data_IF_556647976083
#
_entry.id   IF_556647976083
#
_cell.length_a   1.000
_cell.length_b   1.000
_cell.length_c   1.000
_cell.angle_alpha   90.00
_cell.angle_beta   90.00
_cell.angle_gamma   90.00
#
_symmetry.space_group_name_H-M   'P 1'
#
loop_
_entity.id
_entity.type
_entity.pdbx_description
1 polymer ?
#
# COMPACT_ATOMS: atom_id res chain seq x y z
N UNK A 1 7.23 0.44 -6.55
CA UNK A 1 6.67 1.25 -5.37
C UNK A 1 7.98 1.67 -5.08
N UNK A 2 8.54 2.47 -4.31
CA UNK A 2 9.52 3.25 -3.51
C UNK A 2 9.29 2.89 -2.45
N UNK A 3 10.22 2.37 -0.94
CA UNK A 3 10.10 2.08 0.28
C UNK A 3 10.38 3.27 1.42
N UNK A 4 10.06 2.81 2.49
CA UNK A 4 10.60 3.61 3.37
C UNK A 4 10.30 4.83 3.61
N UNK A 5 10.94 5.83 4.42
CA UNK A 5 10.26 6.70 4.51
C UNK A 5 10.64 8.20 3.64
N UNK A 6 10.80 7.99 2.06
CA UNK A 6 11.17 8.22 1.23
C UNK A 6 9.47 9.47 0.64
N UNK A 7 9.61 10.30 -0.03
CA UNK A 7 8.76 11.39 -0.34
C UNK A 7 8.80 10.49 -1.85
N UNK A 8 7.20 10.35 -1.80
CA UNK A 8 6.98 9.08 -2.97
C UNK A 8 6.04 10.50 -4.12
N UNK A 9 6.48 11.61 -4.58
CA UNK A 9 6.50 11.95 -5.37
C UNK A 9 7.63 11.83 -6.40
N UNK A 10 7.79 11.02 -7.48
CA UNK A 10 9.04 10.56 -8.12
C UNK A 10 10.10 12.53 -8.49
N UNK A 11 11.27 12.11 -8.49
CA UNK A 11 12.01 13.51 -8.74
C UNK A 11 13.18 12.90 -9.70
N UNK A 12 12.97 13.65 -11.05
CA UNK A 12 14.28 13.14 -12.03
C UNK A 12 15.79 12.80 -10.98
N UNK A 13 15.87 13.31 -10.05
CA UNK A 13 17.23 13.40 -9.29
C UNK A 13 17.68 12.32 -8.56
N UNK A 14 16.41 11.81 -8.57
CA UNK A 14 16.24 10.65 -7.47
C UNK A 14 16.64 8.92 -7.90
N UNK A 15 17.26 8.61 -7.97
CA UNK A 15 18.08 7.44 -7.88
C UNK A 15 16.98 6.00 -8.78
N UNK A 16 15.86 6.12 -7.64
CA UNK A 16 14.65 5.48 -7.75
C UNK A 16 13.68 5.51 -8.50
N UNK A 17 13.83 6.99 -9.78
CA UNK A 17 12.57 7.50 -9.86
C UNK A 17 13.05 7.37 -11.58
N UNK A 18 14.19 6.88 -11.53
CA UNK A 18 14.48 7.62 -13.22
C UNK A 18 13.92 6.86 -14.19
N UNK A 19 13.96 7.43 -15.52
CA UNK A 19 13.42 7.42 -16.30
C UNK A 19 11.37 7.35 -16.20
N UNK A 20 11.06 7.23 -14.89
CA UNK A 20 9.58 7.73 -14.56
C UNK A 20 9.48 9.01 -13.68
N UNK A 21 9.10 10.18 -13.87
CA UNK A 21 9.26 11.45 -13.04
C UNK A 21 7.79 11.36 -12.94
N UNK A 22 6.39 10.29 -13.04
CA UNK A 22 5.18 10.65 -12.33
C UNK A 22 5.05 10.88 -10.60
N UNK A 23 4.35 11.12 -10.20
CA UNK A 23 4.15 10.31 -8.62
C UNK A 23 3.74 9.03 -8.81
N UNK A 24 3.86 8.05 -8.00
CA UNK A 24 3.29 6.70 -7.63
C UNK A 24 1.64 6.88 -8.21
N UNK A 25 1.10 8.02 -6.71
CA UNK A 25 -0.27 8.57 -7.33
C UNK A 25 -1.26 8.49 -8.94
N UNK A 26 -0.02 9.00 -10.15
CA UNK A 26 -0.06 8.74 -11.24
C UNK A 26 -0.01 7.31 -12.11
N UNK A 27 0.45 6.46 -10.99
CA UNK A 27 0.81 5.59 -12.11
C UNK A 27 -0.98 4.53 -12.31
N UNK A 28 -0.67 3.73 -13.14
CA UNK A 28 -1.84 2.93 -13.76
C UNK A 28 -2.22 1.22 -12.52
N UNK A 29 -0.30 1.20 -12.10
CA UNK A 29 -0.94 -0.07 -11.35
C UNK A 29 -1.01 0.36 -10.24
N UNK A 30 -1.52 1.56 -9.59
CA UNK A 30 -1.79 1.95 -8.01
C UNK A 30 -2.46 2.31 -7.78
N UNK A 31 -3.12 2.03 -7.06
CA UNK A 31 -4.95 2.19 -6.35
C UNK A 31 -4.75 3.15 -5.40
N UNK A 32 -4.83 4.38 -5.34
CA UNK A 32 -4.42 5.70 -4.49
C UNK A 32 -6.09 6.17 -3.91
N UNK A 33 -6.05 5.78 -2.24
CA UNK A 33 -7.32 5.99 -1.62
C UNK A 33 -6.85 7.30 -0.96
N UNK A 34 -7.56 8.69 -0.87
CA UNK A 34 -7.19 9.74 0.04
C UNK A 34 -8.25 10.54 0.55
N UNK A 35 -7.71 11.08 1.94
CA UNK A 35 -9.09 11.66 2.32
C UNK A 35 -9.18 13.26 1.92
N UNK A 36 -10.06 13.86 2.48
CA UNK A 36 -10.20 15.78 2.50
C UNK A 36 -9.04 16.00 2.99
N UNK A 37 -8.42 17.04 3.17
CA UNK A 37 -7.31 17.61 4.24
C UNK A 37 -8.28 17.52 5.13
N UNK A 38 -7.13 17.85 6.21
CA UNK A 38 -7.70 17.36 7.55
C UNK A 38 -7.93 18.80 8.19
N UNK A 39 -8.98 18.74 9.33
CA UNK A 39 -9.43 19.96 9.82
C UNK A 39 -9.23 20.21 10.91
N UNK A 40 -8.15 19.26 11.79
CA UNK A 40 -7.69 19.63 12.91
C UNK A 40 -6.14 18.26 12.80
N UNK A 41 -5.06 18.69 13.60
CA UNK A 41 -3.99 17.41 13.95
C UNK A 41 -4.78 16.23 14.40
N UNK A 42 -4.10 15.30 14.00
CA UNK A 42 -4.51 13.83 14.01
C UNK A 42 -3.33 12.91 14.29
N UNK A 43 -3.09 12.77 15.87
CA UNK A 43 -2.17 11.62 16.49
C UNK A 43 -2.90 10.07 15.86
N UNK A 44 -1.50 9.76 15.01
CA UNK A 44 -1.72 8.35 14.93
C UNK A 44 -0.69 7.77 15.80
N UNK A 45 -1.29 6.86 17.20
CA UNK A 45 0.33 5.89 17.31
C UNK A 45 -0.20 4.50 18.29
N UNK A 46 -0.04 3.41 17.35
CA UNK A 46 0.16 2.18 17.21
C UNK A 46 0.28 1.05 15.83
N UNK A 47 -0.66 0.00 16.43
CA UNK A 47 -0.45 -0.84 14.96
C UNK A 47 -1.31 -0.25 14.01
N UNK A 48 -0.68 -0.66 12.23
CA UNK A 48 -1.46 -0.47 11.63
C UNK A 48 -2.47 -1.37 10.55
N UNK A 49 -3.31 -1.82 9.93
CA UNK A 49 -4.19 -3.06 9.51
C UNK A 49 -5.00 -2.65 8.58
N UNK A 50 -4.72 -3.43 7.14
CA UNK A 50 -5.09 -2.72 6.37
C UNK A 50 -6.50 -4.02 6.20
N UNK A 51 -7.26 -3.96 6.22
CA UNK A 51 -8.48 -5.17 5.54
C UNK A 51 -8.74 -5.02 4.31
N UNK A 52 -8.46 -5.82 3.06
CA UNK A 52 -8.14 -5.73 1.95
C UNK A 52 -8.67 -7.01 1.15
N UNK A 53 -10.18 -6.86 0.84
CA UNK A 53 -11.17 -7.38 -0.14
C UNK A 53 -10.90 -7.60 -1.73
N UNK A 54 -9.83 -8.34 -2.45
CA UNK A 54 -9.51 -8.42 -3.57
C UNK A 54 -9.78 -9.72 -4.24
N UNK A 55 -9.97 -10.06 -5.28
CA UNK A 55 -9.58 -11.23 -6.32
C UNK A 55 -8.39 -11.25 -7.26
N UNK A 56 -7.90 -11.78 -7.88
CA UNK A 56 -7.15 -11.92 -9.12
C UNK A 56 -7.61 -12.76 -10.08
N UNK A 57 -7.09 -12.51 -11.02
CA UNK A 57 -6.83 -13.74 -12.45
C UNK A 57 -5.99 -14.86 -12.23
N UNK A 58 -5.21 -14.55 -11.34
CA UNK A 58 -3.89 -15.43 -11.23
C UNK A 58 -4.33 -16.39 -9.93
N UNK A 59 -3.43 -17.50 -9.75
CA UNK A 59 -3.44 -18.55 -8.76
C UNK A 59 -2.56 -18.07 -7.63
N UNK A 60 -2.20 -16.86 -7.93
CA UNK A 60 -1.11 -16.27 -6.87
C UNK A 60 -0.92 -14.66 -7.22
N UNK A 61 -0.55 -14.12 -6.36
CA UNK A 61 -0.12 -12.48 -6.38
C UNK A 61 0.21 -11.91 -5.54
N UNK A 62 0.44 -10.51 -5.19
CA UNK A 62 0.78 -10.13 -4.12
C UNK A 62 0.39 -8.51 -3.48
N UNK A 63 -0.14 -8.30 -2.91
CA UNK A 63 -0.95 -7.41 -2.33
C UNK A 63 0.14 -6.59 -1.59
N UNK A 64 0.72 -4.95 -1.78
CA UNK A 64 0.97 -4.38 -0.58
C UNK A 64 0.14 -2.88 -0.26
N UNK A 65 0.29 -3.01 0.77
CA UNK A 65 -0.41 -1.24 1.05
C UNK A 65 0.30 -0.20 1.69
N UNK A 66 0.87 0.35 1.20
CA UNK A 66 1.83 1.93 1.80
C UNK A 66 1.01 3.60 2.57
N UNK A 67 1.28 3.65 3.57
CA UNK A 67 0.72 4.70 4.48
C UNK A 67 1.11 6.00 4.36
N UNK A 68 0.66 6.84 3.34
CA UNK A 68 1.35 8.09 3.18
C UNK A 68 0.90 9.09 3.84
N UNK A 69 1.33 9.92 4.79
CA UNK A 69 1.43 11.49 5.10
C UNK A 69 1.38 12.16 3.54
N UNK A 70 0.50 13.34 2.91
CA UNK A 70 0.41 14.01 2.15
C UNK A 70 0.46 15.34 2.45
N UNK A 71 1.85 16.24 2.43
CA UNK A 71 1.68 17.46 2.75
C UNK A 71 1.84 18.45 1.85
N UNK A 72 0.92 19.54 2.22
CA UNK A 72 0.18 20.70 0.70
C UNK A 72 2.05 21.54 1.15
N UNK A 73 2.15 22.17 0.15
CA UNK A 73 2.50 22.62 -0.73
C UNK A 73 3.53 24.06 0.18
N UNK A 74 4.44 24.25 0.75
CA UNK A 74 4.98 24.88 1.75
C UNK A 74 6.06 26.20 1.41
N UNK A 75 6.55 26.69 2.26
CA UNK A 75 8.15 27.56 2.14
C UNK A 75 9.09 26.03 2.01
N UNK A 76 9.19 25.77 2.83
CA UNK A 76 10.32 24.34 3.28
C UNK A 76 9.65 23.35 1.96
N UNK A 77 8.79 23.01 1.11
CA UNK A 77 8.13 22.19 0.57
C UNK A 77 7.91 22.56 -0.70
N UNK A 78 7.91 23.57 -1.60
CA UNK A 78 6.90 24.01 -2.58
C UNK A 78 6.28 23.53 -3.48
N UNK A 79 6.38 22.04 -3.46
CA UNK A 79 5.56 21.26 -4.45
C UNK A 79 4.82 19.99 -3.31
N UNK A 80 4.71 20.37 -1.92
CA UNK A 80 4.57 19.81 -1.31
C UNK A 80 5.59 18.51 -1.01
N UNK A 81 5.45 17.26 -0.10
CA UNK A 81 5.82 16.10 0.00
C UNK A 81 4.87 14.58 0.53
N UNK A 82 4.68 13.88 -0.57
CA UNK A 82 3.94 12.34 -0.30
C UNK A 82 5.17 11.71 0.87
N UNK A 83 5.23 11.89 2.24
CA UNK A 83 6.29 10.89 2.56
C UNK A 83 5.50 9.47 3.12
N UNK A 84 5.96 8.83 2.63
CA UNK A 84 5.74 7.33 3.31
C UNK A 84 6.07 6.66 4.66
N UNK A 85 5.10 6.72 5.71
CA UNK A 85 4.61 6.46 6.78
C UNK A 85 5.06 4.96 7.29
N UNK A 86 4.21 4.12 6.33
CA UNK A 86 4.32 2.65 6.28
C UNK A 86 3.97 2.18 5.63
N UNK A 87 4.67 1.03 5.00
CA UNK A 87 4.57 -0.01 4.28
C UNK A 87 4.31 -1.30 4.75
N UNK A 88 3.72 -2.69 3.77
CA UNK A 88 3.79 -3.90 4.27
C UNK A 88 3.14 -4.50 2.79
N UNK A 89 3.30 -5.83 2.60
CA UNK A 89 2.39 -6.74 1.92
C UNK A 89 2.24 -8.13 2.47
N UNK A 90 1.43 -8.82 1.88
CA UNK A 90 1.02 -10.00 1.95
C UNK A 90 0.88 -10.85 0.25
N UNK A 91 1.78 -11.75 0.56
CA UNK A 91 1.53 -13.16 -0.30
C UNK A 91 0.74 -13.85 -0.50
N UNK A 92 -0.55 -13.95 -1.73
CA UNK A 92 -1.95 -14.39 -1.25
C UNK A 92 -2.10 -15.45 -0.88
N UNK A 93 -1.09 -16.37 -1.46
CA UNK A 93 -1.06 -17.78 -1.34
C UNK A 93 -0.83 -18.14 -0.01
N UNK A 94 -0.08 -16.89 1.00
CA UNK A 94 0.06 -17.02 2.92
C UNK A 94 -1.50 -16.48 3.32
N UNK A 95 -1.94 -16.01 3.06
CA UNK A 95 -3.34 -15.09 3.38
C UNK A 95 -4.26 -15.91 4.29
N UNK A 96 -4.01 -17.10 4.65
CA UNK A 96 -4.65 -17.78 5.74
C UNK A 96 -3.47 -18.51 6.51
N UNK A 97 -2.51 -18.52 6.12
CA UNK A 97 -1.49 -19.21 7.31
C UNK A 97 -0.29 -18.63 6.26
N UNK A 98 1.06 -18.37 7.63
CA UNK A 98 2.38 -17.61 7.00
C UNK A 98 3.27 -19.10 7.05
N UNK A 99 2.72 -20.50 7.35
CA UNK A 99 3.30 -21.35 7.18
C UNK A 99 2.75 -22.81 6.07
N UNK A 100 1.89 -23.06 6.24
CA UNK A 100 1.01 -23.27 4.60
C UNK A 100 0.58 -22.22 3.52
N UNK A 101 1.38 -23.14 2.08
CA UNK A 101 0.62 -21.99 1.26
C UNK A 101 -0.45 -22.20 1.25
N UNK A 102 -1.58 -21.57 0.12
CA UNK A 102 -2.77 -21.92 -0.43
C UNK A 102 -3.07 -21.09 -1.39
N UNK A 103 -3.11 -21.79 -3.11
CA UNK A 103 -3.66 -21.07 -3.81
C UNK A 103 -4.76 -20.64 -3.94
N UNK A 104 -5.14 -19.31 -4.74
CA UNK A 104 -6.46 -18.55 -4.76
C UNK A 104 -7.03 -19.38 -5.77
N UNK A 105 -8.42 -19.28 -5.83
CA UNK A 105 -9.30 -19.88 -7.41
C UNK A 105 -8.99 -18.59 -7.82
N UNK A 106 -8.97 -18.00 -8.97
CA UNK A 106 -8.91 -17.15 -9.98
C UNK A 106 -10.17 -16.61 -10.30
N UNK A 107 -10.15 -15.39 -9.77
CA UNK A 107 -11.54 -14.48 -9.93
C UNK A 107 -12.68 -14.44 -8.26
N UNK A 108 -11.99 -15.36 -7.48
CA UNK A 108 -12.67 -15.68 -6.34
C UNK A 108 -12.52 -14.53 -5.44
N UNK A 109 -13.44 -13.93 -4.58
CA UNK A 109 -12.98 -12.88 -4.01
C UNK A 109 -12.35 -13.64 -2.53
N UNK A 110 -11.43 -12.68 -1.88
CA UNK A 110 -10.95 -13.62 -0.64
C UNK A 110 -10.46 -11.59 0.43
N UNK A 111 -10.19 -11.80 1.51
CA UNK A 111 -10.24 -10.72 2.77
C UNK A 111 -8.65 -11.57 3.17
N UNK A 112 -7.95 -10.04 2.91
CA UNK A 112 -6.49 -10.07 3.40
C UNK A 112 -5.90 -9.11 4.46
N UNK A 113 -5.31 -9.42 5.51
CA UNK A 113 -5.05 -9.17 6.55
C UNK A 113 -3.36 -8.49 6.09
N UNK A 114 -2.71 -7.28 5.67
CA UNK A 114 -1.96 -6.55 5.75
C UNK A 114 -1.31 -5.90 7.02
N UNK A 115 -0.82 -6.61 7.72
CA UNK A 115 0.18 -5.97 9.15
C UNK A 115 0.81 -4.73 8.39
N UNK A 116 0.27 -3.39 8.83
CA UNK A 116 2.41 -2.46 8.84
C UNK A 116 2.65 -2.39 10.17
N UNK A 117 3.97 -1.93 10.20
CA UNK A 117 4.95 -1.43 10.86
C UNK A 117 3.82 -0.41 12.06
N UNK A 118 4.15 -0.60 12.99
CA UNK A 118 3.25 0.60 13.80
C UNK A 118 4.14 1.60 13.93
N UNK A 119 3.46 2.89 14.11
CA UNK A 119 4.30 3.96 14.16
C UNK A 119 3.39 4.91 15.34
N UNK A 120 4.20 5.99 15.05
CA UNK A 120 3.34 7.19 16.27
C UNK A 120 3.63 8.26 15.24
N UNK A 121 2.51 8.81 14.67
CA UNK A 121 3.03 10.10 14.24
C UNK A 121 1.58 11.01 14.12
N UNK A 122 1.97 12.86 13.95
CA UNK A 122 1.16 13.15 14.12
C UNK A 122 0.65 14.05 12.63
N UNK A 123 -0.63 13.20 11.76
CA UNK A 123 -0.90 14.24 10.64
C UNK A 123 -1.12 15.54 10.96
N UNK A 124 -0.56 16.52 10.19
CA UNK A 124 -1.28 18.09 10.81
C UNK A 124 -2.12 18.20 10.07
N UNK A 125 -2.73 19.36 10.60
CA UNK A 125 -4.02 19.94 9.93
C UNK A 125 -3.19 20.55 8.64
N UNK A 126 -4.16 20.40 7.68
CA UNK A 126 -3.74 20.61 5.94
C UNK A 126 -3.74 19.37 5.29
N UNK A 127 -2.99 18.12 6.31
CA UNK A 127 -2.59 17.15 5.38
C UNK A 127 -3.59 16.24 4.69
N UNK A 128 -2.85 15.25 4.08
CA UNK A 128 -4.00 14.24 3.89
C UNK A 128 -3.71 13.08 4.28
N UNK A 129 -4.13 11.95 4.68
CA UNK A 129 -3.51 10.32 4.98
C UNK A 129 -4.04 9.84 3.60
N UNK A 130 -3.05 9.05 2.94
CA UNK A 130 -3.28 8.13 2.28
C UNK A 130 -2.71 7.08 1.86
N UNK A 131 -3.65 6.06 1.08
CA UNK A 131 -3.18 4.91 1.02
C UNK A 131 -3.25 4.09 -0.24
N UNK A 132 -1.82 4.09 -0.57
CA UNK A 132 -1.90 3.28 -1.56
C UNK A 132 -1.87 1.72 -2.02
N UNK A 133 -2.44 1.33 -2.56
CA UNK A 133 -2.38 -0.13 -2.71
C UNK A 133 -2.05 -0.91 -4.31
N UNK A 134 -0.69 -1.77 -3.86
CA UNK A 134 -0.37 -2.07 -5.97
C UNK A 134 0.17 -3.85 -5.38
N UNK A 135 0.86 -4.24 -6.25
CA UNK A 135 1.32 -5.89 -6.51
C UNK A 135 2.40 -6.10 -6.53
N UNK A 136 3.17 -5.04 -6.39
CA UNK A 136 4.52 -5.16 -6.08
C UNK A 136 4.90 -4.09 -5.03
N UNK A 137 5.98 -3.91 -4.55
CA UNK A 137 7.25 -3.25 -3.68
C UNK A 137 8.49 -3.05 -3.64
N UNK A 138 9.06 -3.39 -4.74
CA UNK A 138 10.12 -3.98 -5.11
C UNK A 138 10.84 -2.30 -5.19
N UNK A 139 11.92 -2.35 -4.53
CA UNK A 139 12.95 -3.99 -4.34
C UNK A 139 13.22 -4.06 -2.77
N UNK A 140 12.36 -4.16 -2.15
CA UNK A 140 12.14 -4.09 -0.58
C UNK A 140 11.43 -5.46 -0.81
N UNK A 141 10.34 -6.24 -1.58
CA UNK A 141 10.35 -7.18 -1.69
C UNK A 141 10.19 -8.26 -3.11
N UNK A 142 10.14 -9.34 -2.93
CA UNK A 142 10.96 -9.98 -4.37
C UNK A 142 9.08 -9.94 -5.10
N UNK A 143 9.51 -9.86 -6.09
CA UNK A 143 8.17 -9.92 -7.12
C UNK A 143 7.66 -10.88 -7.52
N UNK A 144 6.23 -11.05 -7.33
CA UNK A 144 5.46 -12.32 -7.44
C UNK A 144 5.19 -12.55 -8.54
N UNK A 145 5.60 -14.04 -9.31
CA UNK A 145 5.62 -14.08 -11.30
C UNK A 145 4.32 -14.63 -11.25
N UNK A 146 3.14 -14.90 -9.96
CA UNK A 146 1.48 -14.61 -10.43
C UNK A 146 1.47 -16.32 -10.75
N UNK A 147 2.16 -17.46 -11.09
CA UNK A 147 2.15 -18.95 -11.52
C UNK A 147 1.99 -19.09 -10.58
N UNK A 148 2.11 -19.02 -9.78
CA UNK A 148 1.46 -20.20 -8.61
C UNK A 148 2.45 -21.25 -8.20
N UNK A 149 3.74 -21.18 -8.83
CA UNK A 149 4.95 -22.25 -9.07
C UNK A 149 5.78 -22.08 -7.35
N UNK A 150 6.01 -23.11 -7.14
CA UNK A 150 7.20 -23.37 -5.89
C UNK A 150 8.52 -21.77 -6.24
N UNK A 151 8.01 -21.51 -4.61
CA UNK A 151 8.96 -20.42 -4.23
C UNK A 151 10.43 -20.71 -5.16
N UNK A 152 11.23 -19.78 -5.71
CA UNK A 152 12.56 -20.17 -6.25
C UNK A 152 12.37 -20.30 -7.14
N UNK A 153 11.73 -21.40 -8.03
CA UNK A 153 11.51 -22.34 -8.95
C UNK A 153 10.58 -21.76 -9.78
N UNK A 154 10.27 -20.70 -10.19
CA UNK A 154 9.88 -19.75 -10.66
C UNK A 154 10.41 -20.12 -12.15
N UNK A 155 9.89 -20.52 -13.32
CA UNK A 155 10.28 -20.93 -14.57
C UNK A 155 9.32 -19.53 -15.53
N UNK A 156 8.16 -18.79 -15.68
CA UNK A 156 7.50 -18.53 -15.57
C UNK A 156 6.71 -17.17 -15.11
N UNK A 157 6.37 -16.21 -15.80
CA UNK A 157 5.84 -14.88 -15.23
C UNK A 157 4.61 -14.73 -16.29
N UNK A 158 3.48 -14.03 -15.14
CA UNK A 158 1.70 -14.12 -15.61
C UNK A 158 1.86 -13.13 -15.35
N UNK A 159 0.97 -12.23 -16.07
CA UNK A 159 0.09 -11.12 -15.84
C UNK A 159 -1.03 -11.02 -15.16
N UNK A 160 -1.63 -10.37 -14.15
CA UNK A 160 -2.33 -10.87 -13.24
C UNK A 160 -3.26 -9.36 -13.13
N UNK A 161 -4.43 -9.43 -13.04
CA UNK A 161 -5.61 -8.70 -13.17
C UNK A 161 -6.13 -8.81 -11.48
N UNK A 162 -5.78 -7.69 -11.13
CA UNK A 162 -6.23 -7.62 -9.46
C UNK A 162 -7.47 -6.60 -9.24
N UNK A 163 -7.83 -7.05 -8.87
CA UNK A 163 -9.61 -6.04 -8.83
C UNK A 163 -9.86 -6.16 -7.24
N UNK A 164 -9.90 -5.12 -6.40
CA UNK A 164 -10.16 -4.51 -5.14
C UNK A 164 -11.44 -4.12 -4.89
N UNK A 165 -12.20 -4.14 -3.87
CA UNK A 165 -13.46 -4.18 -3.41
C UNK A 165 -13.44 -3.70 -2.26
N UNK A 166 -14.89 -2.43 -2.30
CA UNK A 166 -14.92 -1.94 -1.25
C UNK A 166 -16.36 -1.13 -0.85
N UNK A 167 -16.98 -2.15 -1.52
CA UNK A 167 -18.36 -1.99 -1.05
C UNK A 167 -19.51 -2.55 -0.05
N UNK A 168 -20.53 -2.79 0.82
CA UNK A 168 -21.04 -2.92 1.96
C UNK A 168 -20.86 -4.75 2.28
N UNK A 169 -20.25 -4.99 1.07
CA UNK A 169 -20.16 -6.68 1.34
C UNK A 169 -19.02 -6.98 1.31
N UNK A 170 -17.77 -6.23 0.89
CA UNK A 170 -16.28 -6.22 0.81
C UNK A 170 -15.89 -4.86 1.42
N UNK A 171 -16.12 -4.49 2.85
CA UNK A 171 -15.68 -3.30 3.54
C UNK A 171 -14.24 -3.22 3.43
N UNK A 172 -13.20 -3.23 2.28
CA UNK A 172 -11.93 -2.73 2.32
C UNK A 172 -11.72 -1.45 3.25
N UNK A 173 -10.61 -1.28 3.91
CA UNK A 173 -10.17 -0.53 5.21
C UNK A 173 -9.04 -0.30 5.58
N UNK A 174 -8.72 0.69 6.37
CA UNK A 174 -7.35 0.65 6.98
C UNK A 174 -7.84 1.11 8.47
N UNK A 175 -7.38 0.01 9.62
CA UNK A 175 -7.52 0.64 11.37
C UNK A 175 -6.10 1.35 11.38
N UNK A 176 -6.99 2.77 12.26
CA UNK A 176 -5.99 3.77 12.46
C UNK A 176 -5.98 3.96 14.31
N UNK A 177 -5.19 3.46 14.54
CA UNK A 177 -5.20 3.45 16.23
C UNK A 177 -4.95 5.12 16.30
N UNK A 178 -6.39 5.70 16.74
CA UNK A 178 -6.18 7.22 17.13
C UNK A 178 -5.72 7.73 18.67
N UNK A 179 -4.98 8.39 18.55
CA UNK A 179 -5.00 9.04 20.26
C UNK A 179 -5.85 10.35 19.58
N UNK A 180 -7.41 10.46 21.17
CA UNK A 180 -7.70 11.35 21.26
C UNK A 180 -6.60 12.69 21.59
N UNK A 181 -7.27 13.86 20.95
CA UNK A 181 -6.20 15.55 21.90
C UNK A 181 -7.31 15.57 22.81
N UNK A 182 -6.13 15.78 23.97
CA UNK A 182 -6.27 15.96 25.26
C UNK A 182 -7.08 17.52 25.61
N UNK A 183 -7.94 17.36 26.28
CA UNK A 183 -8.48 19.22 26.13
C UNK A 183 -7.83 19.91 26.71
#
# INVERSE_FOLDING_TARGET
>A
MVNGALNQRCRSDYWACKGDVRPLSARNDVLVFQTSPLQADLEVTGRLIVKLWASSSAPDTDFTAKLTDVYPPSNDFPTGVDLNVADSIIRARYRTSREKSELMTPGQVYEFTIEMYPTSLVFKKGHRIRVDISSSNFPRFDVNPNTGEPLNRNRRWAVATNSIYHDPQHPSHIELPVIPATK
#
